data_IF_389883378137
#
_entry.id   IF_389883378137
#
_cell.length_a   1.000
_cell.length_b   1.000
_cell.length_c   1.000
_cell.angle_alpha   90.00
_cell.angle_beta   90.00
_cell.angle_gamma   90.00
#
_symmetry.space_group_name_H-M   'P 1'
#
loop_
_entity.id
_entity.type
_entity.pdbx_description
1 polymer ?
#
# COMPACT_ATOMS: atom_id res chain seq x y z
N UNK A 1 -10.26 -9.34 30.37
CA UNK A 1 -11.49 -9.92 29.33
C UNK A 1 -11.40 -11.05 29.54
N UNK A 2 -11.00 -12.01 29.55
CA UNK A 2 -11.21 -13.78 30.04
C UNK A 2 -12.06 -14.13 30.94
N UNK A 3 -11.63 -13.19 31.80
CA UNK A 3 -12.84 -12.37 33.47
C UNK A 3 -13.44 -12.00 33.02
N UNK A 4 -14.41 -11.66 32.39
CA UNK A 4 -15.49 -10.87 32.46
C UNK A 4 -16.33 -11.76 32.22
N UNK A 5 -17.75 -12.23 33.23
CA UNK A 5 -18.91 -12.97 33.11
C UNK A 5 -19.64 -12.49 31.55
N UNK A 6 -19.70 -11.71 30.80
CA UNK A 6 -20.27 -11.57 30.05
C UNK A 6 -19.77 -11.92 28.26
N UNK A 7 -18.11 -11.95 28.51
CA UNK A 7 -17.19 -12.13 27.61
C UNK A 7 -17.20 -13.91 27.74
N UNK A 8 -17.42 -14.83 28.52
CA UNK A 8 -17.56 -15.77 28.96
C UNK A 8 -18.86 -16.58 28.03
N UNK A 9 -19.73 -15.72 28.48
CA UNK A 9 -21.04 -16.10 28.04
C UNK A 9 -21.53 -15.88 26.21
N UNK A 10 -20.88 -14.40 25.96
CA UNK A 10 -20.63 -14.66 24.32
C UNK A 10 -19.49 -16.00 23.52
N UNK A 11 -18.56 -16.14 24.43
CA UNK A 11 -17.66 -17.20 24.12
C UNK A 11 -18.31 -18.65 23.92
N UNK A 12 -19.08 -18.78 24.71
CA UNK A 12 -19.79 -20.25 25.08
C UNK A 12 -20.57 -19.73 23.95
N UNK A 13 -21.40 -19.08 23.73
CA UNK A 13 -22.84 -18.63 22.81
C UNK A 13 -22.16 -19.21 21.50
N UNK A 14 -20.89 -18.76 21.23
CA UNK A 14 -20.11 -19.11 19.75
C UNK A 14 -19.05 -20.37 19.57
N UNK A 15 -19.67 -21.31 20.76
CA UNK A 15 -19.01 -22.84 20.56
C UNK A 15 -17.55 -22.23 20.65
N UNK A 16 -16.50 -21.31 21.19
CA UNK A 16 -15.31 -20.93 20.81
C UNK A 16 -14.36 -21.02 22.31
N UNK A 17 -13.57 -21.74 22.74
CA UNK A 17 -12.70 -21.39 23.75
C UNK A 17 -12.53 -20.06 24.32
N UNK A 18 -12.81 -19.49 25.21
CA UNK A 18 -12.52 -18.26 25.93
C UNK A 18 -11.18 -17.76 25.61
N UNK A 19 -9.88 -18.77 25.43
CA UNK A 19 -8.57 -17.82 25.12
C UNK A 19 -8.65 -17.43 23.83
N UNK A 20 -9.47 -18.67 22.55
CA UNK A 20 -9.08 -18.77 21.34
C UNK A 20 -10.11 -16.83 20.74
N UNK A 21 -11.27 -16.73 21.74
CA UNK A 21 -12.61 -15.92 21.95
C UNK A 21 -11.81 -14.29 21.96
N UNK A 22 -11.04 -14.16 22.81
CA UNK A 22 -10.21 -13.07 23.75
C UNK A 22 -9.35 -12.65 22.56
N UNK A 23 -8.12 -13.81 21.62
CA UNK A 23 -7.34 -13.81 20.62
C UNK A 23 -8.04 -13.08 19.44
N UNK A 24 -9.42 -13.07 19.31
CA UNK A 24 -10.49 -13.17 18.26
C UNK A 24 -10.61 -11.27 18.15
N UNK A 25 -11.51 -11.08 19.78
CA UNK A 25 -11.85 -9.86 19.85
C UNK A 25 -10.69 -9.17 19.51
N UNK A 26 -9.49 -9.22 20.04
CA UNK A 26 -8.03 -8.17 19.95
C UNK A 26 -8.15 -8.01 18.85
N UNK A 27 -7.59 -8.94 17.74
CA UNK A 27 -7.32 -8.90 16.59
C UNK A 27 -8.21 -7.89 15.64
N UNK A 28 -9.55 -8.14 15.84
CA UNK A 28 -10.85 -7.59 15.31
C UNK A 28 -10.86 -6.15 15.73
N UNK A 29 -10.85 -6.02 17.34
CA UNK A 29 -10.21 -4.54 17.74
C UNK A 29 -9.25 -3.62 17.18
N UNK A 30 -8.15 -4.17 17.20
CA UNK A 30 -6.81 -3.75 16.07
C UNK A 30 -7.13 -3.13 14.50
N UNK A 31 -7.57 -4.38 13.77
CA UNK A 31 -8.35 -4.10 12.42
C UNK A 31 -8.99 -3.11 12.36
N UNK A 32 -10.15 -3.09 13.52
CA UNK A 32 -11.30 -1.77 13.29
C UNK A 32 -10.29 -0.57 13.41
N UNK A 33 -9.23 -0.17 14.57
CA UNK A 33 -8.46 0.80 15.00
C UNK A 33 -7.71 1.18 13.56
N UNK A 34 -7.05 -0.07 12.99
CA UNK A 34 -6.44 0.35 11.53
C UNK A 34 -7.15 1.17 10.74
N UNK A 35 -8.27 0.38 10.61
CA UNK A 35 -9.73 1.47 9.32
C UNK A 35 -9.71 2.25 9.80
N UNK A 36 -10.03 2.64 10.85
CA UNK A 36 -10.26 3.70 11.48
C UNK A 36 -9.24 4.85 11.06
N UNK A 37 -8.07 4.91 11.38
CA UNK A 37 -6.99 6.14 11.65
C UNK A 37 -7.01 5.61 9.80
N UNK A 38 -6.86 4.72 8.66
CA UNK A 38 -6.21 4.80 7.43
C UNK A 38 -8.24 6.00 6.68
N UNK A 39 -9.04 6.09 7.04
CA UNK A 39 -10.42 6.69 7.02
C UNK A 39 -10.02 7.84 7.34
N UNK A 40 -9.65 7.87 8.75
CA UNK A 40 -9.32 9.40 8.99
C UNK A 40 -8.09 9.86 8.32
N UNK A 41 -7.16 9.49 8.11
CA UNK A 41 -5.83 9.75 7.18
C UNK A 41 -6.44 10.00 5.34
N UNK A 42 -7.34 9.63 5.16
CA UNK A 42 -7.70 9.31 3.83
C UNK A 42 -9.04 10.83 3.39
N UNK A 43 -9.95 11.13 4.95
CA UNK A 43 -10.41 11.88 4.99
C UNK A 43 -9.63 13.39 5.10
N UNK A 44 -8.43 13.81 5.85
CA UNK A 44 -7.52 14.62 5.50
C UNK A 44 -7.30 15.14 4.49
N UNK A 45 -6.47 14.40 3.76
CA UNK A 45 -5.76 14.14 2.38
C UNK A 45 -6.62 14.54 1.69
N UNK A 46 -7.98 13.90 1.43
CA UNK A 46 -8.79 14.71 0.26
C UNK A 46 -9.21 16.06 0.88
N UNK A 47 -9.31 16.59 2.13
CA UNK A 47 -9.88 17.69 2.53
C UNK A 47 -8.85 18.78 2.27
N UNK A 48 -7.40 18.35 2.50
CA UNK A 48 -5.69 19.29 2.21
C UNK A 48 -5.54 19.33 0.82
N UNK A 49 -6.15 18.26 -0.03
CA UNK A 49 -5.43 18.33 -1.72
C UNK A 49 -7.11 19.21 -2.20
N UNK A 50 -8.53 19.34 -1.73
CA UNK A 50 -9.05 20.29 -2.11
C UNK A 50 -8.68 21.69 -1.46
N UNK A 51 -8.41 22.05 -1.07
CA UNK A 51 -7.88 23.20 -0.03
C UNK A 51 -7.19 24.27 -0.73
N UNK A 52 -7.16 25.38 -0.93
CA UNK A 52 -6.12 25.59 -1.47
C UNK A 52 -4.58 26.08 -1.40
N UNK A 53 -4.40 24.93 -0.20
CA UNK A 53 -3.24 24.53 0.50
C UNK A 53 -2.88 23.66 -0.93
N UNK A 54 -3.81 22.61 -1.27
CA UNK A 54 -3.60 21.43 -2.28
C UNK A 54 -3.15 22.21 -3.41
N UNK A 55 -3.93 23.41 -3.65
CA UNK A 55 -3.99 24.00 -5.37
C UNK A 55 -2.70 23.94 -5.11
N UNK A 56 -1.96 24.83 -4.30
CA UNK A 56 -0.63 25.27 -4.24
C UNK A 56 0.29 24.56 -4.45
N UNK A 57 0.27 23.39 -3.99
CA UNK A 57 1.17 22.30 -4.02
C UNK A 57 1.08 21.80 -5.17
N UNK A 58 0.25 21.72 -6.16
CA UNK A 58 0.30 21.18 -7.44
C UNK A 58 0.81 22.24 -7.92
N UNK A 59 0.41 23.43 -7.95
CA UNK A 59 1.50 24.47 -8.36
C UNK A 59 2.97 24.56 -8.30
N UNK A 60 3.27 23.89 -7.44
CA UNK A 60 4.72 24.12 -7.25
C UNK A 60 5.38 22.75 -7.89
N UNK A 61 4.49 21.64 -7.73
CA UNK A 61 5.00 20.30 -8.58
C UNK A 61 5.09 20.38 -10.27
N UNK A 62 3.71 21.45 -10.30
CA UNK A 62 4.26 21.18 -11.96
C UNK A 62 5.38 22.64 -12.15
N UNK A 63 5.35 23.46 -11.82
CA UNK A 63 6.26 24.39 -12.03
C UNK A 63 7.06 25.22 -10.38
N UNK A 64 8.00 24.68 -10.36
CA UNK A 64 8.50 24.88 -8.80
C UNK A 64 9.61 26.74 -9.09
N UNK A 65 10.03 26.87 -10.15
CA UNK A 65 10.73 28.13 -10.11
C UNK A 65 9.27 29.49 -10.92
N UNK A 66 8.56 29.15 -11.37
CA UNK A 66 7.39 30.22 -11.01
C UNK A 66 6.52 30.06 -10.09
N UNK A 67 6.33 29.16 -9.68
CA UNK A 67 5.95 29.33 -8.31
C UNK A 67 6.49 30.25 -6.94
N UNK A 68 8.01 29.75 -7.19
CA UNK A 68 9.11 30.43 -6.23
C UNK A 68 8.87 32.08 -6.82
N UNK A 69 8.70 32.50 -8.13
CA UNK A 69 8.87 33.77 -8.76
C UNK A 69 7.56 34.41 -8.61
N UNK A 70 6.46 34.05 -7.81
CA UNK A 70 5.19 34.19 -7.41
C UNK A 70 5.61 34.55 -6.06
N UNK A 71 6.43 34.91 -5.86
CA UNK A 71 6.76 34.90 -4.10
C UNK A 71 6.27 34.08 -3.20
N UNK A 72 6.27 32.50 -3.75
CA UNK A 72 6.09 31.35 -2.69
C UNK A 72 7.32 30.95 -2.35
N UNK A 73 7.05 30.83 -0.80
CA UNK A 73 8.52 30.24 -0.09
C UNK A 73 8.13 28.49 -0.30
N UNK A 74 8.94 28.12 -1.54
CA UNK A 74 8.82 26.83 -1.58
C UNK A 74 9.23 25.56 -1.13
N UNK A 75 10.76 26.12 -0.31
CA UNK A 75 11.25 24.98 0.65
C UNK A 75 10.39 25.43 1.94
N UNK A 76 9.82 26.05 2.49
CA UNK A 76 8.94 26.01 3.34
C UNK A 76 8.00 25.21 3.16
N UNK A 77 7.27 25.10 2.04
CA UNK A 77 6.46 24.13 1.96
C UNK A 77 6.65 22.55 2.09
N UNK A 78 7.80 22.28 1.47
CA UNK A 78 8.29 21.15 0.99
C UNK A 78 8.38 20.20 2.66
N UNK A 79 9.27 21.30 3.51
CA UNK A 79 9.27 20.67 4.79
C UNK A 79 8.03 20.68 5.40
N UNK A 80 7.36 20.90 5.79
CA UNK A 80 5.95 21.04 5.69
C UNK A 80 5.22 19.37 5.41
N UNK A 81 5.32 19.53 4.27
CA UNK A 81 5.00 18.28 3.02
C UNK A 81 5.93 16.81 4.05
N UNK A 82 7.01 17.33 4.19
CA UNK A 82 7.95 16.50 4.94
C UNK A 82 7.70 16.21 6.61
N UNK A 83 7.79 16.92 7.02
CA UNK A 83 7.02 16.77 8.41
C UNK A 83 5.96 16.32 8.52
N UNK A 84 4.49 16.07 8.27
CA UNK A 84 3.45 15.89 7.81
C UNK A 84 3.44 14.24 7.78
N UNK A 85 4.13 14.14 6.36
CA UNK A 85 4.57 12.29 5.76
C UNK A 85 5.33 11.86 7.24
N UNK A 86 6.46 12.68 7.42
CA UNK A 86 7.43 11.42 8.61
C UNK A 86 6.60 11.55 9.52
N UNK A 87 5.73 12.46 10.04
CA UNK A 87 4.94 11.71 11.07
C UNK A 87 3.65 10.54 10.77
N UNK A 88 3.14 10.68 9.72
CA UNK A 88 1.97 9.47 9.43
C UNK A 88 2.95 8.30 8.92
N UNK A 89 4.53 8.54 8.59
CA UNK A 89 4.97 7.11 8.37
C UNK A 89 5.51 6.96 9.70
N UNK A 90 5.77 7.63 10.91
CA UNK A 90 5.86 7.22 12.27
C UNK A 90 4.63 6.08 13.02
N UNK A 91 3.48 6.93 13.07
CA UNK A 91 2.18 6.19 12.67
C UNK A 91 2.02 5.05 12.65
N UNK A 92 2.62 4.85 11.23
CA UNK A 92 2.19 3.64 10.72
C UNK A 92 3.10 2.81 11.18
N UNK A 93 4.48 3.11 11.13
CA UNK A 93 5.34 1.85 11.86
C UNK A 93 5.07 1.40 13.46
N UNK A 94 4.45 2.41 14.25
CA UNK A 94 4.23 2.15 15.28
C UNK A 94 2.53 0.87 15.35
N UNK A 95 1.94 0.97 14.34
CA UNK A 95 0.90 0.38 14.30
C UNK A 95 1.43 -1.08 13.83
N UNK A 96 2.55 -1.21 12.62
CA UNK A 96 3.35 -2.30 12.45
C UNK A 96 3.62 -3.50 13.73
N UNK A 97 4.55 -2.57 14.16
CA UNK A 97 5.27 -2.65 15.70
C UNK A 97 3.78 -3.55 16.21
N UNK A 98 3.13 -3.03 16.68
CA UNK A 98 1.82 -3.62 17.12
C UNK A 98 0.97 -4.98 17.02
N UNK A 99 1.11 -4.90 15.30
CA UNK A 99 0.53 -5.79 14.97
C UNK A 99 1.34 -7.31 14.75
N UNK A 100 2.54 -6.69 14.62
CA UNK A 100 3.50 -8.00 14.70
C UNK A 100 3.93 -8.48 16.39
N UNK A 101 3.40 -7.79 17.33
CA UNK A 101 3.69 -7.99 18.66
C UNK A 101 5.05 -8.45 19.00
N UNK A 102 6.25 -7.32 18.11
CA UNK A 102 7.70 -7.79 18.68
C UNK A 102 7.90 -6.27 18.00
N UNK A 103 9.05 -6.05 18.85
CA UNK A 103 10.04 -4.96 18.51
C UNK A 103 11.44 -5.77 17.60
N UNK A 104 11.76 -5.96 16.75
CA UNK A 104 13.02 -6.22 16.29
C UNK A 104 13.86 -5.20 15.67
N UNK A 105 14.83 -4.67 15.21
CA UNK A 105 15.33 -3.90 14.68
C UNK A 105 15.62 -4.13 13.59
N UNK A 106 15.63 -5.62 13.15
CA UNK A 106 16.31 -6.31 11.67
C UNK A 106 15.10 -6.83 11.27
N UNK A 107 13.78 -6.40 11.92
CA UNK A 107 12.52 -7.10 11.11
C UNK A 107 12.18 -6.28 10.16
N UNK A 108 12.58 -4.76 10.29
CA UNK A 108 12.40 -4.23 8.91
C UNK A 108 13.54 -3.84 8.23
N UNK A 109 12.95 -4.77 6.61
CA UNK A 109 14.10 -4.20 5.81
C UNK A 109 13.58 -3.32 4.68
N UNK A 110 14.58 -2.15 5.19
CA UNK A 110 14.34 -0.67 3.94
C UNK A 110 14.18 -1.34 2.68
N UNK A 111 15.21 -1.72 2.46
CA UNK A 111 14.71 -2.26 0.54
C UNK A 111 13.41 -2.91 0.20
N UNK A 112 12.94 -4.11 1.19
CA UNK A 112 11.90 -4.40 0.62
C UNK A 112 10.61 -3.79 1.18
N UNK A 113 10.30 -3.07 2.13
CA UNK A 113 8.90 -2.45 2.43
C UNK A 113 9.15 -0.66 1.37
N UNK A 114 9.92 -0.27 1.16
CA UNK A 114 10.02 0.71 0.71
C UNK A 114 9.93 0.75 -0.71
N UNK A 115 10.32 -0.63 -1.12
CA UNK A 115 10.08 -0.59 -2.56
C UNK A 115 8.79 -1.02 -3.33
N UNK A 116 8.12 -2.19 -2.27
CA UNK A 116 6.35 -2.34 -1.95
C UNK A 116 5.98 -1.24 -2.14
N UNK A 117 6.27 0.10 -1.38
CA UNK A 117 5.87 1.51 -1.12
C UNK A 117 5.32 1.92 -2.28
N UNK A 118 6.64 1.98 -2.86
CA UNK A 118 6.48 2.58 -4.21
C UNK A 118 6.02 1.92 -5.55
N UNK A 119 6.20 0.58 -5.45
CA UNK A 119 5.23 -0.25 -5.88
C UNK A 119 3.93 0.04 -6.53
N UNK A 120 3.03 0.07 -5.10
CA UNK A 120 1.65 0.49 -4.61
C UNK A 120 1.22 1.66 -5.09
N UNK A 121 2.01 2.43 -4.81
CA UNK A 121 1.60 4.61 -5.17
C UNK A 121 1.72 4.39 -6.59
N UNK A 122 2.64 3.81 -7.40
CA UNK A 122 3.17 3.96 -8.97
C UNK A 122 1.77 2.79 -9.32
N UNK A 123 1.21 1.72 -9.24
CA UNK A 123 0.25 1.12 -9.67
C UNK A 123 -0.80 1.44 -9.49
N UNK A 124 -1.09 2.13 -8.07
CA UNK A 124 -2.48 2.92 -7.86
C UNK A 124 -2.70 3.93 -8.42
N UNK A 125 -1.71 4.41 -8.80
CA UNK A 125 -1.94 6.08 -9.35
C UNK A 125 -1.27 6.99 -8.55
N UNK A 126 0.06 8.08 -9.07
CA UNK A 126 0.78 8.83 -8.17
C UNK A 126 -0.09 10.24 -7.65
N UNK A 127 -0.94 10.24 -8.16
CA UNK A 127 -1.49 11.55 -8.17
C UNK A 127 -3.20 11.28 -7.33
N UNK A 128 -3.81 10.39 -6.79
CA UNK A 128 -4.81 9.85 -6.53
C UNK A 128 -4.83 8.96 -5.28
N UNK A 129 -5.32 9.66 -4.18
CA UNK A 129 -5.31 9.16 -3.02
C UNK A 129 -5.95 7.49 -2.53
N UNK A 130 -7.14 7.33 -3.49
CA UNK A 130 -7.47 6.47 -3.97
C UNK A 130 -7.11 5.34 -5.00
N UNK A 131 -5.87 5.74 -5.62
CA UNK A 131 -5.22 5.05 -6.04
C UNK A 131 -4.32 3.98 -4.55
N UNK A 132 -3.69 5.34 -4.26
CA UNK A 132 -2.77 4.52 -3.32
C UNK A 132 -3.03 3.25 -2.36
N UNK A 133 -5.09 3.44 -1.91
CA UNK A 133 -5.14 2.78 -1.37
C UNK A 133 -5.70 1.44 -2.09
N UNK A 134 -6.37 1.25 -3.21
CA UNK A 134 -5.99 0.19 -3.93
C UNK A 134 -4.81 -0.40 -4.46
N UNK A 135 -3.97 0.48 -4.80
CA UNK A 135 -2.42 -0.34 -5.03
C UNK A 135 -2.34 -0.89 -4.12
N UNK A 136 -2.15 -0.32 -2.72
CA UNK A 136 -1.81 -0.98 -1.53
C UNK A 136 -2.30 -2.55 -1.32
N UNK A 137 -3.81 -2.45 -1.68
CA UNK A 137 -4.56 -4.07 -1.66
C UNK A 137 -4.06 -5.13 -2.39
N UNK A 138 -4.14 -4.49 -4.24
CA UNK A 138 -4.10 -5.16 -5.08
C UNK A 138 -2.13 -5.48 -4.80
N UNK A 139 -1.23 -4.62 -4.88
CA UNK A 139 0.25 -5.30 -4.32
C UNK A 139 0.02 -6.09 -3.11
N UNK A 140 -0.26 -6.15 -2.14
CA UNK A 140 -0.49 -7.01 -0.75
C UNK A 140 -1.10 -8.30 -0.98
N UNK A 141 -2.32 -8.25 -2.28
CA UNK A 141 -2.47 -9.75 -2.59
C UNK A 141 -2.15 -10.37 -3.19
N UNK A 142 -1.16 -9.44 -4.65
CA UNK A 142 -0.30 -10.67 -4.85
C UNK A 142 0.96 -10.89 -4.43
N UNK A 143 1.20 -10.05 -3.38
CA UNK A 143 2.60 -10.54 -2.86
C UNK A 143 2.12 -11.96 -1.47
N UNK A 144 0.97 -11.85 -1.01
CA UNK A 144 0.60 -13.30 -0.21
C UNK A 144 0.40 -14.35 -1.47
N UNK A 145 -0.24 -14.00 -2.38
CA UNK A 145 -0.68 -15.05 -3.42
C UNK A 145 0.22 -15.76 -4.54
N UNK A 146 1.75 -14.76 -4.54
CA UNK A 146 2.59 -15.33 -5.34
C UNK A 146 3.58 -16.28 -4.96
N UNK A 147 3.36 -16.65 -3.64
CA UNK A 147 4.14 -17.72 -3.21
C UNK A 147 3.11 -19.32 -3.16
N UNK A 148 1.92 -19.17 -2.75
CA UNK A 148 1.20 -20.24 -3.03
C UNK A 148 0.98 -20.72 -4.16
N UNK A 149 0.53 -19.84 -5.32
CA UNK A 149 0.27 -19.42 -6.61
C UNK A 149 1.77 -20.34 -7.77
N UNK A 150 3.19 -19.82 -6.58
CA UNK A 150 4.66 -20.46 -7.37
C UNK A 150 4.44 -21.98 -7.26
N UNK A 151 3.93 -22.15 -6.12
CA UNK A 151 4.60 -23.55 -5.44
C UNK A 151 3.52 -24.39 -6.57
N UNK A 152 2.05 -24.45 -6.63
CA UNK A 152 1.30 -24.50 -7.10
C UNK A 152 2.13 -25.05 -8.29
N UNK A 153 2.49 -24.20 -9.21
CA UNK A 153 2.97 -23.87 -10.43
C UNK A 153 4.28 -24.64 -10.54
N UNK A 154 4.84 -24.65 -9.78
CA UNK A 154 5.76 -25.52 -9.98
C UNK A 154 5.64 -27.36 -9.62
N UNK A 155 4.93 -27.75 -8.59
CA UNK A 155 4.19 -28.58 -8.54
C UNK A 155 3.18 -29.28 -9.88
N UNK A 156 2.76 -28.46 -10.37
CA UNK A 156 2.12 -28.72 -11.91
C UNK A 156 3.14 -28.64 -13.10
N UNK A 157 3.98 -28.02 -13.15
CA UNK A 157 5.24 -28.01 -13.85
C UNK A 157 5.70 -29.47 -13.38
N UNK A 158 6.18 -30.07 -12.47
CA UNK A 158 7.14 -31.42 -12.09
C UNK A 158 6.02 -32.45 -11.61
N UNK A 159 5.12 -32.40 -12.02
CA UNK A 159 4.31 -33.71 -12.03
C UNK A 159 4.75 -34.91 -12.44
N UNK A 160 5.61 -34.71 -13.56
CA UNK A 160 6.05 -35.93 -14.31
C UNK A 160 7.60 -36.17 -13.63
N UNK A 161 8.02 -35.26 -12.55
CA UNK A 161 9.51 -35.53 -12.43
C UNK A 161 9.44 -36.46 -10.82
N UNK A 162 10.34 -37.32 -10.64
CA UNK A 162 10.46 -38.16 -9.23
C UNK A 162 10.64 -36.99 -7.94
N UNK A 163 10.12 -36.82 -6.86
CA UNK A 163 9.97 -36.06 -5.78
C UNK A 163 11.16 -35.43 -5.16
N UNK A 164 12.22 -36.84 -5.55
CA UNK A 164 13.92 -36.24 -4.90
C UNK A 164 14.25 -35.70 -6.35
N UNK A 165 14.19 -35.39 -7.33
CA UNK A 165 15.08 -34.45 -8.31
C UNK A 165 15.05 -33.19 -7.93
N UNK A 166 16.55 -32.78 -7.72
CA UNK A 166 17.67 -31.78 -7.42
C UNK A 166 16.74 -30.62 -8.23
N UNK A 167 16.48 -30.33 -9.09
CA UNK A 167 15.66 -28.99 -9.53
C UNK A 167 14.15 -28.78 -9.21
N UNK A 168 13.34 -30.20 -8.50
CA UNK A 168 11.93 -29.52 -8.05
C UNK A 168 12.40 -29.37 -6.62
N UNK A 169 13.31 -29.73 -5.81
CA UNK A 169 14.24 -29.43 -4.63
C UNK A 169 14.35 -27.87 -4.55
N UNK A 170 15.03 -27.03 -5.31
CA UNK A 170 16.06 -26.30 -5.70
C UNK A 170 14.88 -25.11 -6.23
N UNK A 171 13.89 -25.73 -7.21
CA UNK A 171 12.92 -24.59 -7.41
C UNK A 171 11.66 -24.43 -6.01
N UNK A 172 11.63 -25.78 -5.72
CA UNK A 172 10.55 -25.23 -4.03
C UNK A 172 11.42 -24.29 -2.76
N UNK A 173 12.73 -24.51 -2.31
CA UNK A 173 13.54 -23.88 -1.90
C UNK A 173 13.75 -22.24 -2.37
N UNK A 174 13.46 -22.01 -3.32
CA UNK A 174 13.01 -20.80 -3.69
C UNK A 174 12.54 -20.36 -4.31
N UNK A 175 11.46 -20.67 -3.81
CA UNK A 175 9.70 -20.47 -4.17
C UNK A 175 9.63 -19.02 -3.20
N UNK A 176 9.98 -18.79 -2.43
CA UNK A 176 10.01 -17.50 -1.48
C UNK A 176 10.48 -16.34 -2.50
N UNK A 177 11.42 -16.22 -3.55
CA UNK A 177 11.85 -15.12 -4.09
C UNK A 177 11.06 -15.12 -4.81
N UNK A 178 10.04 -15.94 -5.55
CA UNK A 178 9.06 -15.59 -6.27
C UNK A 178 8.11 -14.33 -6.25
N UNK A 179 7.88 -14.01 -4.75
CA UNK A 179 7.37 -13.06 -4.47
C UNK A 179 7.73 -11.74 -5.28
N UNK A 180 9.14 -11.50 -5.08
CA UNK A 180 9.75 -10.47 -5.69
C UNK A 180 9.93 -10.04 -7.45
N UNK A 181 10.19 -11.23 -7.72
CA UNK A 181 9.74 -11.16 -9.32
C UNK A 181 8.23 -11.40 -9.72
N UNK A 182 7.27 -11.74 -8.88
CA UNK A 182 6.27 -11.43 -9.31
C UNK A 182 5.99 -9.74 -9.35
N UNK A 183 6.22 -9.39 -7.95
CA UNK A 183 6.05 -8.22 -8.30
C UNK A 183 6.86 -7.21 -9.02
N UNK A 184 7.60 -7.45 -9.68
CA UNK A 184 8.73 -7.06 -10.27
C UNK A 184 8.06 -7.13 -11.73
N UNK A 185 7.24 -8.33 -12.20
CA UNK A 185 6.34 -8.46 -13.30
C UNK A 185 5.30 -7.61 -13.56
N UNK A 186 4.57 -7.59 -12.05
CA UNK A 186 3.55 -6.68 -12.44
C UNK A 186 3.82 -5.34 -12.56
N UNK A 187 4.61 -4.77 -11.76
CA UNK A 187 5.29 -3.58 -12.21
C UNK A 187 5.54 -3.23 -13.60
N UNK A 188 6.49 -4.01 -13.94
CA UNK A 188 6.36 -3.96 -15.69
C UNK A 188 5.64 -3.62 -16.33
N UNK A 189 4.37 -5.02 -16.31
CA UNK A 189 3.30 -4.84 -17.36
C UNK A 189 2.35 -3.56 -16.84
N UNK A 190 2.63 -3.11 -15.24
CA UNK A 190 1.69 -2.02 -15.28
C UNK A 190 2.16 -0.18 -16.03
N UNK A 191 3.48 -0.65 -15.56
CA UNK A 191 4.47 1.08 -16.69
C UNK A 191 3.89 0.73 -17.90
N UNK A 192 4.00 -0.56 -18.48
CA UNK A 192 3.74 -0.55 -20.04
C UNK A 192 2.49 -0.66 -20.26
N UNK A 193 1.32 -1.15 -19.69
CA UNK A 193 -0.30 -0.73 -20.23
C UNK A 193 -1.07 -0.18 -19.60
N UNK A 194 -0.60 0.54 -18.00
CA UNK A 194 -1.57 1.76 -17.30
C UNK A 194 -0.39 2.44 -17.21
N UNK A 195 0.33 3.00 -17.68
CA UNK A 195 1.33 4.38 -17.21
C UNK A 195 1.39 5.72 -16.17
N UNK A 196 -0.47 5.93 -16.38
CA UNK A 196 -0.68 6.57 -15.41
C UNK A 196 -1.52 5.88 -14.51
N UNK A 197 -0.91 4.46 -13.63
CA UNK A 197 -1.97 3.73 -12.41
C UNK A 197 -2.90 3.19 -12.88
N UNK A 198 -3.77 2.67 -12.38
CA UNK A 198 -5.04 1.71 -12.18
C UNK A 198 -6.20 2.90 -11.80
N UNK A 199 -5.97 4.02 -11.15
CA UNK A 199 -6.66 5.31 -10.74
C UNK A 199 -5.92 6.47 -11.22
N UNK A 200 -5.62 6.95 -12.12
CA UNK A 200 -5.00 8.43 -12.69
C UNK A 200 -5.92 9.31 -12.06
N UNK A 201 -4.93 10.73 -12.16
CA UNK A 201 -5.11 11.70 -11.37
C UNK A 201 -6.16 12.48 -12.17
N UNK A 202 -7.06 13.07 -11.74
CA UNK A 202 -7.57 13.92 -12.15
C UNK A 202 -7.05 14.96 -12.32
N UNK A 203 -6.70 15.66 -13.29
CA UNK A 203 -6.79 16.40 -14.24
C UNK A 203 -7.77 17.70 -14.25
N UNK A 204 -7.54 19.01 -13.47
CA UNK A 204 -8.36 20.11 -14.17
C UNK A 204 -8.77 20.17 -15.35
N UNK A 205 -10.23 20.08 -15.35
CA UNK A 205 -10.37 20.32 -16.79
C UNK A 205 -10.04 21.89 -17.85
N UNK A 206 -9.26 22.24 -17.25
CA UNK A 206 -8.30 23.61 -17.97
C UNK A 206 -7.83 22.93 -19.23
N UNK A 207 -6.89 21.78 -19.31
CA UNK A 207 -6.29 20.82 -20.25
C UNK A 207 -6.84 20.28 -21.43
N UNK A 208 -7.76 20.05 -21.28
CA UNK A 208 -8.46 18.95 -22.36
C UNK A 208 -9.06 19.86 -23.67
N UNK A 209 -9.08 21.50 -23.31
CA UNK A 209 -9.26 22.49 -24.27
C UNK A 209 -8.56 22.94 -25.09
N UNK A 210 -7.14 22.48 -24.62
CA UNK A 210 -5.64 23.19 -26.07
C UNK A 210 -5.64 22.15 -26.63
N UNK A 211 -5.75 20.70 -26.34
CA UNK A 211 -4.97 19.46 -27.27
C UNK A 211 -6.77 19.51 -28.45
N UNK A 212 -7.63 19.76 -28.91
CA UNK A 212 -8.84 20.00 -29.51
C UNK A 212 -8.58 21.38 -30.31
N UNK A 213 -8.08 22.62 -29.74
CA UNK A 213 -8.09 23.99 -30.61
C UNK A 213 -6.82 23.94 -31.83
N UNK A 214 -4.97 22.53 -31.94
CA UNK A 214 -4.56 22.71 -32.17
C UNK A 214 -4.30 21.36 -33.60
N UNK A 215 -5.64 21.04 -33.42
CA UNK A 215 -5.91 19.85 -34.78
C UNK A 215 -6.84 20.52 -35.37
N UNK A 216 -6.93 21.93 -35.72
CA UNK A 216 -8.30 22.18 -36.86
C UNK A 216 -7.55 23.41 -37.51
N UNK A 217 -6.10 23.54 -37.99
CA UNK A 217 -5.20 24.15 -38.71
C UNK A 217 -4.43 23.48 -39.78
#
# INVERSE_FOLDING_TARGET
LQELFWFQELASNWGMAVTEASSLFVKVCYEGFFISVVVILMYFSELALKSPWGRMMRAIRDNETAAAAMGKDVVKRHLIVFVIGSAVIGMAGAMLTTLDGQFTPLGYQPLRFTFLIWVMVIIGGSGNNWGAVLGGFFIWFFWIEAEPIGLWLIEALTLFMDREHWLRTSLIENAAHMRLATVGIILLLALRYFPDGLLPEQKASGETRKHNSTGMS
#
